data_IF_357982802747
#
_entry.id   IF_357982802747
#
_cell.length_a   1.000
_cell.length_b   1.000
_cell.length_c   1.000
_cell.angle_alpha   90.00
_cell.angle_beta   90.00
_cell.angle_gamma   90.00
#
_symmetry.space_group_name_H-M   'P 1'
#
loop_
_entity.id
_entity.type
_entity.pdbx_description
1 polymer ?
#
# COMPACT_ATOMS: atom_id res chain seq x y z
N UNK A 1 36.57 -2.19 8.28
CA UNK A 1 36.39 -3.39 9.24
C UNK A 1 35.73 -4.22 8.11
N UNK A 2 36.58 -5.29 7.16
CA UNK A 2 36.22 -5.95 6.38
C UNK A 2 35.55 -7.40 7.45
N UNK A 3 34.37 -7.68 7.52
CA UNK A 3 34.24 -8.79 8.30
C UNK A 3 33.40 -10.21 7.52
N UNK A 4 33.61 -9.68 6.01
CA UNK A 4 33.15 -10.98 5.47
C UNK A 4 33.53 -10.82 3.33
N UNK A 5 34.34 -10.28 3.54
CA UNK A 5 35.05 -9.99 2.40
C UNK A 5 33.96 -8.74 1.66
N UNK A 6 33.13 -8.37 2.24
CA UNK A 6 32.24 -7.34 2.22
C UNK A 6 32.44 -5.80 2.16
N UNK A 7 33.13 -4.78 1.97
CA UNK A 7 32.94 -3.60 2.51
C UNK A 7 31.87 -3.00 3.25
N UNK A 8 31.44 -2.40 4.84
CA UNK A 8 29.96 -2.41 4.68
C UNK A 8 30.38 -0.77 4.51
N UNK A 9 29.94 -0.37 3.46
CA UNK A 9 29.77 1.04 3.47
C UNK A 9 28.34 1.16 3.97
N UNK A 10 27.82 2.65 4.34
CA UNK A 10 26.40 3.38 4.59
C UNK A 10 25.37 2.62 3.82
N UNK A 11 25.95 2.79 2.64
CA UNK A 11 24.98 2.58 1.49
C UNK A 11 24.37 1.29 1.25
N UNK A 12 24.86 0.03 1.49
CA UNK A 12 25.29 -1.09 1.51
C UNK A 12 23.82 -1.42 2.64
N UNK A 13 23.58 -0.40 3.85
CA UNK A 13 23.37 -0.98 4.56
C UNK A 13 21.94 -0.38 4.74
N UNK A 14 21.83 0.92 3.94
CA UNK A 14 20.64 1.27 3.30
C UNK A 14 20.01 0.32 1.58
N UNK A 15 20.35 -0.13 1.42
CA UNK A 15 20.57 -1.51 0.41
C UNK A 15 19.64 -2.59 1.14
N UNK A 16 20.23 -2.57 2.63
CA UNK A 16 19.59 -4.13 3.22
C UNK A 16 18.59 -4.01 3.70
N UNK A 17 18.63 -2.68 4.40
CA UNK A 17 17.63 -1.93 5.03
C UNK A 17 16.22 -2.21 3.61
N UNK A 18 16.20 -1.38 2.40
CA UNK A 18 15.29 -1.54 1.53
C UNK A 18 14.87 -3.05 1.39
N UNK A 19 16.00 -4.81 1.46
CA UNK A 19 15.76 -5.55 1.01
C UNK A 19 14.61 -6.22 2.44
N UNK A 20 14.87 -5.59 3.19
CA UNK A 20 13.75 -5.91 4.74
C UNK A 20 12.66 -5.79 4.63
N UNK A 21 12.62 -4.12 4.03
CA UNK A 21 10.79 -3.73 3.90
C UNK A 21 10.70 -4.27 2.59
N UNK A 22 10.89 -4.64 1.43
CA UNK A 22 10.09 -6.08 0.81
C UNK A 22 10.03 -7.35 1.52
N UNK A 23 11.10 -7.75 2.12
CA UNK A 23 10.64 -9.06 3.12
C UNK A 23 9.45 -8.90 3.72
N UNK A 24 9.50 -7.30 4.82
CA UNK A 24 8.36 -7.44 5.29
C UNK A 24 7.14 -7.48 4.73
N UNK A 25 6.74 -6.79 3.14
CA UNK A 25 5.82 -6.95 2.69
C UNK A 25 4.67 -8.03 2.72
N UNK A 26 5.65 -9.14 2.77
CA UNK A 26 4.77 -10.85 2.85
C UNK A 26 4.32 -11.05 4.11
N UNK A 27 5.19 -10.25 5.62
CA UNK A 27 4.75 -10.37 6.62
C UNK A 27 3.80 -10.50 7.30
N UNK A 28 3.72 -8.36 6.30
CA UNK A 28 2.29 -7.75 6.80
C UNK A 28 0.92 -8.49 6.13
N UNK A 29 1.09 -9.10 4.54
CA UNK A 29 0.57 -9.77 4.42
C UNK A 29 -0.09 -10.78 4.61
N UNK A 30 1.11 -11.47 4.98
CA UNK A 30 0.30 -13.25 5.85
C UNK A 30 0.28 -12.62 7.60
N UNK A 31 0.27 -11.64 7.78
CA UNK A 31 -0.80 -11.49 9.49
C UNK A 31 -1.57 -10.67 8.98
N UNK A 32 -2.28 -10.02 7.85
CA UNK A 32 -3.52 -8.97 7.53
C UNK A 32 -4.12 -10.89 7.17
N UNK A 33 -3.39 -11.57 6.32
CA UNK A 33 -4.57 -12.40 6.13
C UNK A 33 -4.74 -13.57 7.06
N UNK A 34 -3.77 -13.73 8.05
CA UNK A 34 -4.58 -14.67 9.28
C UNK A 34 -5.11 -13.79 10.53
N UNK A 35 -5.71 -12.86 10.55
CA UNK A 35 -6.36 -11.76 11.45
C UNK A 35 -7.50 -11.68 10.42
N UNK A 36 -7.60 -11.60 9.22
CA UNK A 36 -9.06 -11.52 8.52
C UNK A 36 -9.36 -13.02 8.43
N UNK A 37 -8.60 -14.08 7.73
CA UNK A 37 -8.97 -15.02 7.49
C UNK A 37 -9.38 -15.40 5.85
N UNK A 38 -8.96 -14.12 5.26
CA UNK A 38 -9.00 -14.15 3.30
C UNK A 38 -7.84 -13.12 2.84
N UNK A 39 -7.54 -13.85 1.67
CA UNK A 39 -6.57 -13.11 1.02
C UNK A 39 -6.34 -11.95 0.97
N UNK A 40 -6.61 -11.28 1.63
CA UNK A 40 -6.42 -9.52 1.61
C UNK A 40 -5.01 -8.89 1.48
N UNK A 41 -4.82 -7.90 0.38
CA UNK A 41 -3.86 -7.36 0.00
C UNK A 41 -3.89 -5.81 1.34
N UNK A 42 -3.51 -5.37 2.36
CA UNK A 42 -3.92 -4.59 3.31
C UNK A 42 -2.82 -3.03 2.81
N UNK A 43 -3.28 -1.94 2.90
CA UNK A 43 -2.63 -0.63 2.24
C UNK A 43 -1.25 -0.91 3.01
N UNK A 44 -0.63 -1.28 3.85
CA UNK A 44 0.54 -1.02 4.57
C UNK A 44 1.31 -1.64 3.74
N UNK A 45 1.15 -2.68 2.78
CA UNK A 45 1.62 -3.69 1.88
C UNK A 45 2.42 -2.40 0.89
N UNK A 46 1.47 -1.65 0.58
CA UNK A 46 1.41 -0.83 -1.07
C UNK A 46 2.79 0.15 -0.59
N UNK A 47 2.60 0.82 0.86
CA UNK A 47 3.44 1.56 1.55
C UNK A 47 4.73 1.12 2.05
N UNK A 48 5.05 -0.26 2.39
CA UNK A 48 6.08 -0.99 2.49
C UNK A 48 6.76 -0.89 1.28
N UNK A 49 6.31 -1.33 0.01
CA UNK A 49 6.49 -1.38 -0.96
C UNK A 49 7.09 -0.38 -1.99
N UNK A 50 6.50 0.99 -1.64
CA UNK A 50 7.38 2.50 -1.87
C UNK A 50 7.72 2.69 -1.28
N UNK A 51 7.94 2.56 0.36
CA UNK A 51 9.18 2.30 1.06
C UNK A 51 10.57 1.89 0.29
N UNK A 52 10.45 0.45 -0.06
CA UNK A 52 11.25 -0.40 0.21
C UNK A 52 11.95 0.07 -1.31
N UNK A 53 11.24 -0.07 -2.53
CA UNK A 53 11.91 0.62 -3.59
C UNK A 53 12.09 1.48 -3.65
N UNK A 54 11.74 2.92 -2.65
CA UNK A 54 12.56 4.33 -2.91
C UNK A 54 13.91 4.02 -2.06
N UNK A 55 14.06 3.20 -1.30
CA UNK A 55 15.78 2.96 -0.63
C UNK A 55 16.45 2.36 -1.66
N UNK A 56 15.90 1.08 -2.11
CA UNK A 56 16.70 0.59 -3.48
C UNK A 56 17.40 1.31 -4.64
N UNK A 57 16.22 2.51 -4.79
CA UNK A 57 16.45 2.92 -6.01
C UNK A 57 17.27 4.21 -5.31
N UNK A 58 17.47 4.55 -4.08
CA UNK A 58 18.54 5.75 -4.03
C UNK A 58 19.76 4.77 -3.88
N UNK A 59 19.43 3.29 -3.08
CA UNK A 59 21.26 2.59 -3.31
C UNK A 59 21.19 2.39 -4.94
N UNK A 60 20.88 1.60 -5.97
CA UNK A 60 21.03 2.33 -6.99
C UNK A 60 21.89 2.91 -7.69
N UNK A 61 20.96 4.15 -7.33
CA UNK A 61 21.66 5.64 -7.90
C UNK A 61 23.00 6.22 -7.52
N UNK A 62 23.18 6.28 -6.09
CA UNK A 62 24.42 6.39 -5.42
C UNK A 62 25.79 5.10 -5.14
N UNK A 63 25.24 4.09 -5.19
CA UNK A 63 26.33 3.55 -5.31
C UNK A 63 26.54 2.39 -6.88
N UNK A 64 25.82 1.34 -7.67
CA UNK A 64 25.89 1.16 -8.19
C UNK A 64 25.48 1.31 -10.03
N UNK A 65 24.99 2.55 -10.11
CA UNK A 65 24.63 3.34 -11.30
C UNK A 65 23.74 2.68 -12.01
N UNK A 66 23.41 1.05 -11.42
CA UNK A 66 22.73 0.13 -12.75
C UNK A 66 21.59 1.12 -13.12
N UNK A 67 21.38 1.24 -14.60
CA UNK A 67 20.15 1.90 -15.27
C UNK A 67 19.35 0.66 -15.04
N UNK A 68 19.50 -0.45 -15.38
CA UNK A 68 18.69 -1.80 -15.07
C UNK A 68 17.76 -1.54 -13.56
N UNK A 69 18.46 -1.28 -12.68
CA UNK A 69 17.94 -1.42 -11.02
C UNK A 69 17.04 -0.38 -10.76
N UNK A 70 17.30 1.04 -11.77
CA UNK A 70 16.92 2.38 -11.50
C UNK A 70 15.53 2.21 -11.99
N UNK A 71 15.43 1.44 -13.62
CA UNK A 71 13.94 1.16 -14.41
C UNK A 71 13.24 0.37 -13.87
N UNK A 72 13.60 -0.55 -13.24
CA UNK A 72 12.71 -1.83 -12.78
C UNK A 72 12.25 -0.77 -10.89
N UNK A 73 13.14 -0.13 -10.32
CA UNK A 73 12.19 0.58 -8.98
C UNK A 73 11.22 1.86 -9.16
N UNK A 74 11.93 2.38 -10.72
CA UNK A 74 11.10 3.20 -10.91
C UNK A 74 9.59 2.89 -11.53
N UNK A 75 9.66 1.72 -12.36
CA UNK A 75 8.31 1.23 -12.71
C UNK A 75 7.68 0.66 -11.83
N UNK A 76 7.88 -0.28 -10.44
CA UNK A 76 6.94 -0.47 -9.64
C UNK A 76 6.59 0.55 -8.78
N UNK A 77 6.66 1.46 -8.65
CA UNK A 77 5.97 2.92 -8.17
C UNK A 77 4.24 3.27 -9.15
N UNK A 78 4.46 2.72 -10.38
CA UNK A 78 3.41 3.48 -10.90
C UNK A 78 2.29 2.49 -10.52
N UNK A 79 2.16 1.00 -10.53
CA UNK A 79 1.26 0.41 -9.68
C UNK A 79 0.86 0.68 -8.43
N UNK A 80 2.08 0.78 -7.28
CA UNK A 80 2.10 0.62 -6.04
C UNK A 80 0.97 2.56 -5.95
N UNK A 81 1.22 3.38 -6.27
CA UNK A 81 0.84 5.04 -6.15
C UNK A 81 -0.55 4.34 -6.88
N UNK A 82 -1.11 3.53 -8.02
CA UNK A 82 -2.22 4.13 -8.38
C UNK A 82 -3.00 2.78 -7.19
N UNK A 83 -2.72 1.69 -6.87
CA UNK A 83 -3.76 0.94 -5.87
C UNK A 83 -3.83 2.01 -4.89
N UNK A 84 -2.75 2.61 -4.33
CA UNK A 84 -2.97 3.54 -3.08
C UNK A 84 -4.27 4.32 -3.53
N UNK A 85 -4.46 5.07 -4.44
CA UNK A 85 -5.23 5.66 -4.64
C UNK A 85 -6.55 5.53 -5.03
N UNK A 86 -6.73 4.11 -6.01
CA UNK A 86 -7.59 2.94 -5.88
C UNK A 86 -8.48 3.21 -4.42
N UNK A 87 -7.35 2.67 -3.06
CA UNK A 87 -8.07 2.11 -2.07
C UNK A 87 -8.33 2.90 -1.54
N UNK A 88 -7.89 4.75 -1.62
CA UNK A 88 -8.33 5.68 -1.25
C UNK A 88 -9.87 5.85 -1.26
N UNK A 89 -9.80 6.07 -2.74
CA UNK A 89 -11.14 6.45 -3.48
C UNK A 89 -12.38 5.30 -3.36
N UNK A 90 -12.02 4.13 -2.70
CA UNK A 90 -13.31 3.12 -2.70
C UNK A 90 -13.56 3.27 -0.58
N UNK A 91 -12.34 4.00 -0.03
CA UNK A 91 -12.70 4.18 1.02
C UNK A 91 -13.93 5.57 1.33
N UNK A 92 -13.48 6.51 0.87
CA UNK A 92 -14.16 7.44 0.49
C UNK A 92 -15.50 7.30 0.07
N UNK A 93 -15.48 6.60 -0.40
CA UNK A 93 -17.17 6.25 -1.61
C UNK A 93 -17.98 5.43 -1.09
N UNK A 94 -17.47 5.32 0.06
CA UNK A 94 -17.97 3.61 1.27
C UNK A 94 -19.61 5.12 1.68
N UNK A 95 -20.88 4.39 1.41
CA UNK A 95 -21.81 4.94 1.55
C UNK A 95 -22.81 4.43 3.00
N UNK A 96 -22.84 5.26 4.18
CA UNK A 96 -23.49 4.86 5.68
C UNK A 96 -24.71 4.60 5.10
N UNK A 97 -25.29 3.99 5.52
CA UNK A 97 -26.67 3.37 5.91
C UNK A 97 -27.24 4.30 6.91
N UNK A 98 -28.42 4.84 6.76
CA UNK A 98 -29.67 5.81 7.30
C UNK A 98 -30.08 5.14 8.69
N UNK A 99 -30.20 4.02 8.51
CA UNK A 99 -31.25 3.23 8.86
C UNK A 99 -30.60 2.36 9.94
N UNK A 100 -29.11 1.57 9.73
CA UNK A 100 -28.69 0.68 10.76
C UNK A 100 -26.87 1.38 10.57
N UNK A 101 -26.75 2.80 10.22
CA UNK A 101 -25.17 3.17 10.30
C UNK A 101 -23.96 2.43 10.01
N UNK A 102 -24.39 1.05 9.63
CA UNK A 102 -22.92 0.49 8.73
C UNK A 102 -22.62 0.84 7.02
N UNK A 103 -21.60 0.53 6.98
CA UNK A 103 -20.87 1.32 5.90
C UNK A 103 -20.91 0.47 4.74
N UNK A 104 -21.34 0.39 4.28
CA UNK A 104 -21.98 -0.25 2.57
C UNK A 104 -21.00 0.04 1.17
N UNK A 105 -20.54 -0.77 0.71
CA UNK A 105 -19.42 -0.66 -0.60
C UNK A 105 -19.90 0.06 -1.18
N UNK A 106 -19.20 1.12 -2.05
CA UNK A 106 -19.75 2.45 -2.42
C UNK A 106 -20.76 2.22 -4.14
N UNK A 107 -20.82 0.55 -4.68
CA UNK A 107 -21.96 0.50 -5.67
C UNK A 107 -22.91 -0.73 -5.77
N UNK A 108 -22.88 -0.62 -3.99
CA UNK A 108 -24.37 -1.36 -3.76
C UNK A 108 -25.35 -0.60 -3.21
N UNK A 109 -26.75 -1.18 -4.30
CA UNK A 109 -27.79 -0.49 -4.00
C UNK A 109 -28.59 -0.69 -2.83
N UNK A 110 -28.44 -1.94 -2.09
CA UNK A 110 -29.58 -1.98 -0.73
C UNK A 110 -28.02 -2.49 0.23
N UNK A 111 -28.11 -2.30 1.23
CA UNK A 111 -27.40 -2.10 2.47
C UNK A 111 -27.43 -3.84 2.91
N UNK A 112 -26.01 -4.75 2.78
CA UNK A 112 -25.61 -5.99 3.51
C UNK A 112 -26.53 -6.84 4.58
N UNK A 113 -26.73 -5.91 5.27
CA UNK A 113 -27.25 -5.90 7.19
C UNK A 113 -28.78 -5.79 7.30
N UNK A 114 -29.30 -4.87 6.79
CA UNK A 114 -30.80 -4.52 6.70
C UNK A 114 -31.73 -4.59 5.52
N UNK A 115 -30.81 -4.41 4.66
CA UNK A 115 -31.79 -4.81 3.04
C UNK A 115 -32.53 -3.13 2.54
N UNK A 116 -32.24 -2.14 3.47
CA UNK A 116 -32.50 -1.26 3.52
C UNK A 116 -32.01 -0.67 1.65
N UNK A 117 -33.05 0.72 1.09
CA UNK A 117 -32.19 0.71 -0.46
C UNK A 117 -31.08 2.20 0.23
N UNK A 118 -30.01 2.17 0.10
CA UNK A 118 -28.88 2.86 -0.05
C UNK A 118 -29.32 4.23 -0.97
N UNK A 119 -29.58 5.31 0.06
CA UNK A 119 -29.41 6.68 -1.07
C UNK A 119 -28.43 6.73 -0.97
N UNK A 120 -27.57 7.05 -2.45
CA UNK A 120 -26.49 7.87 -2.97
C UNK A 120 -26.58 9.17 -2.44
N UNK A 121 -26.35 9.27 -1.29
CA UNK A 121 -26.54 10.64 -0.78
C UNK A 121 -25.19 11.58 -1.25
N UNK A 122 -25.57 12.66 -2.05
CA UNK A 122 -24.26 13.68 -2.50
C UNK A 122 -23.94 14.35 -1.45
N UNK A 123 -22.90 13.25 -0.65
CA UNK A 123 -21.99 13.95 0.71
C UNK A 123 -20.64 13.98 0.32
N UNK A 124 -20.33 14.19 -0.82
CA UNK A 124 -19.43 15.14 -1.22
C UNK A 124 -18.66 16.33 -1.31
N UNK A 125 -20.06 17.06 -0.33
CA UNK A 125 -19.86 18.31 -0.22
C UNK A 125 -19.64 18.94 1.09
N UNK A 126 -19.98 17.92 1.79
CA UNK A 126 -20.25 18.59 3.18
C UNK A 126 -19.52 18.60 4.38
N UNK A 127 -17.89 18.08 3.90
CA UNK A 127 -17.38 17.75 4.91
C UNK A 127 -15.64 19.05 4.84
N UNK A 128 -16.47 19.97 3.76
CA UNK A 128 -15.56 20.67 2.46
C UNK A 128 -15.86 21.90 3.22
N UNK A 129 -16.68 22.37 4.51
CA UNK A 129 -17.16 23.92 4.54
C UNK A 129 -16.77 23.73 5.92
#
# INVERSE_FOLDING_TARGET
MQFLGIEWHTWKVIGWLGNLAFSLRFFVQWYATEKTKQVVIPPMFWWLSLVGSMFLLSYAIFYQKDSVFIFAYAFTWIPYIRNLIIQRRVDEAQVECLVCKTAAPPKAKFCPECGEALLKTERASAFKS
#
